data_IF_075861830344
#
_entry.id   IF_075861830344
#
_cell.length_a   1.000
_cell.length_b   1.000
_cell.length_c   1.000
_cell.angle_alpha   90.00
_cell.angle_beta   90.00
_cell.angle_gamma   90.00
#
_symmetry.space_group_name_H-M   'P 1'
#
loop_
_entity.id
_entity.type
_entity.pdbx_description
1 polymer ?
#
# COMPACT_ATOMS: atom_id res chain seq x y z
N UNK A 1 22.57 65.15 0.29
CA UNK A 1 23.04 63.25 -0.76
C UNK A 1 23.61 62.37 -0.10
N UNK A 2 23.05 62.19 1.87
CA UNK A 2 23.63 61.14 1.95
C UNK A 2 22.80 60.55 3.01
N UNK A 3 21.52 60.50 2.43
CA UNK A 3 20.46 59.41 2.84
C UNK A 3 19.59 58.70 1.78
N UNK A 4 19.99 58.79 0.56
CA UNK A 4 19.92 57.38 -0.84
C UNK A 4 20.70 56.48 -0.74
N UNK A 5 21.91 56.64 -0.28
CA UNK A 5 22.66 55.26 -0.46
C UNK A 5 22.01 54.62 0.28
N UNK A 6 21.53 54.64 1.82
CA UNK A 6 20.94 53.64 2.56
C UNK A 6 20.07 52.81 2.46
N UNK A 7 19.07 53.30 1.36
CA UNK A 7 17.90 52.90 0.64
C UNK A 7 17.44 52.06 -0.15
N UNK A 8 18.90 51.86 -0.66
CA UNK A 8 18.93 51.21 -2.13
C UNK A 8 19.69 49.29 -1.23
N UNK A 9 20.44 49.91 -0.28
CA UNK A 9 21.16 48.50 0.41
C UNK A 9 20.05 47.86 0.94
N UNK A 10 19.23 48.42 1.79
CA UNK A 10 17.67 47.66 2.09
C UNK A 10 17.07 47.06 1.39
N UNK A 11 16.75 47.21 0.14
CA UNK A 11 16.33 46.99 -0.90
C UNK A 11 17.02 45.34 -1.45
N UNK A 12 18.28 45.08 -1.16
CA UNK A 12 18.88 44.54 -1.73
C UNK A 12 19.09 43.30 -0.84
N UNK A 13 18.56 43.49 0.36
CA UNK A 13 18.14 42.26 1.64
C UNK A 13 17.17 41.63 1.02
N UNK A 14 15.93 42.21 0.35
CA UNK A 14 14.60 41.87 0.30
C UNK A 14 14.40 40.69 -0.72
N UNK A 15 15.42 40.60 -1.24
CA UNK A 15 14.76 40.20 -3.22
C UNK A 15 15.79 38.61 -2.80
N UNK A 16 16.29 38.04 -1.71
CA UNK A 16 16.69 36.98 -1.26
C UNK A 16 15.86 36.17 -0.23
N UNK A 17 14.53 36.01 -0.13
CA UNK A 17 13.28 34.82 -0.66
C UNK A 17 13.54 34.35 -1.98
N UNK A 18 14.61 34.09 -2.26
CA UNK A 18 14.62 32.59 -2.83
C UNK A 18 13.80 31.85 -2.71
N UNK A 19 12.78 31.17 -2.90
CA UNK A 19 11.53 30.36 -3.40
C UNK A 19 12.48 28.93 -3.05
N UNK A 20 12.65 28.56 -1.54
CA UNK A 20 13.27 27.68 -1.24
C UNK A 20 11.52 26.33 -1.52
N UNK A 21 11.27 26.49 -3.00
CA UNK A 21 10.83 25.14 -3.38
C UNK A 21 10.81 23.83 -2.47
N UNK A 22 10.24 23.84 -1.52
CA UNK A 22 10.20 22.49 -0.71
C UNK A 22 10.20 21.39 -1.86
N UNK A 23 11.76 20.99 -2.10
CA UNK A 23 12.07 19.66 -2.38
C UNK A 23 11.98 18.78 -0.82
N UNK A 24 11.10 18.78 -0.22
CA UNK A 24 10.56 18.38 0.76
C UNK A 24 10.62 16.72 -0.15
N UNK A 25 12.17 16.35 -0.21
CA UNK A 25 11.58 14.75 -0.67
C UNK A 25 10.62 13.94 -0.12
N UNK A 26 9.79 13.33 -0.21
CA UNK A 26 8.45 12.34 0.26
C UNK A 26 9.24 11.71 0.92
N UNK A 27 10.35 11.45 0.99
CA UNK A 27 11.21 10.23 1.24
C UNK A 27 10.70 10.14 3.33
N UNK A 28 10.50 9.32 3.75
CA UNK A 28 9.94 9.00 4.93
C UNK A 28 8.49 9.40 4.92
N UNK A 29 7.65 10.08 4.68
CA UNK A 29 5.89 10.62 5.13
C UNK A 29 5.51 9.17 5.13
N UNK A 30 5.60 8.03 4.58
CA UNK A 30 4.83 6.68 4.13
C UNK A 30 5.34 6.38 5.72
N UNK A 31 6.90 6.35 6.22
CA UNK A 31 7.61 5.83 6.83
C UNK A 31 7.05 6.21 8.62
N UNK A 32 6.82 7.61 8.55
CA UNK A 32 6.57 7.90 10.36
C UNK A 32 4.71 7.84 9.75
N UNK A 33 3.96 7.86 8.87
CA UNK A 33 2.39 7.22 8.97
C UNK A 33 2.52 5.92 9.10
N UNK A 34 3.22 5.03 8.60
CA UNK A 34 3.28 3.58 8.70
C UNK A 34 3.86 3.05 10.59
N UNK A 35 4.72 3.83 10.94
CA UNK A 35 5.46 3.53 12.14
C UNK A 35 3.48 4.10 13.37
N UNK A 36 3.44 5.52 12.96
CA UNK A 36 2.00 6.06 13.48
C UNK A 36 0.85 4.48 13.93
N UNK A 37 0.42 4.29 12.67
CA UNK A 37 -0.77 3.20 12.07
C UNK A 37 0.10 1.65 13.01
N UNK A 38 1.36 1.27 12.96
CA UNK A 38 1.48 -0.08 13.72
C UNK A 38 1.48 0.13 15.18
N UNK A 39 1.52 1.75 15.90
CA UNK A 39 1.43 1.69 17.17
C UNK A 39 -0.03 1.72 17.50
N UNK A 40 -0.99 2.52 16.35
CA UNK A 40 -2.63 2.06 16.37
C UNK A 40 -2.58 0.13 16.37
N UNK A 41 -2.23 0.29 15.50
CA UNK A 41 -2.57 -2.05 15.25
C UNK A 41 -1.96 -2.68 16.71
N UNK A 42 -1.10 -2.02 17.29
CA UNK A 42 -0.82 -2.82 18.31
C UNK A 42 -1.78 -2.45 19.31
N UNK A 43 -2.00 -0.91 19.87
CA UNK A 43 -2.69 -0.77 20.55
C UNK A 43 -4.36 -1.18 20.36
N UNK A 44 -5.18 -1.21 19.64
CA UNK A 44 -6.45 -1.99 18.96
C UNK A 44 -6.25 -3.58 19.14
N UNK A 45 -5.05 -4.10 19.11
CA UNK A 45 -5.08 -5.40 18.92
C UNK A 45 -5.19 -6.29 18.22
N UNK A 46 -5.18 -5.80 16.57
CA UNK A 46 -5.55 -6.17 15.70
C UNK A 46 -4.33 -6.68 14.58
N UNK A 47 -3.19 -6.92 15.59
CA UNK A 47 -1.94 -7.15 14.89
C UNK A 47 -2.18 -8.49 13.54
N UNK A 48 -2.81 -9.46 13.94
CA UNK A 48 -3.25 -10.52 13.56
C UNK A 48 -3.93 -10.58 11.94
N UNK A 49 -4.78 -9.59 12.29
CA UNK A 49 -5.30 -9.43 11.05
C UNK A 49 -4.63 -8.31 10.16
N UNK A 50 -4.03 -7.50 10.54
CA UNK A 50 -3.09 -6.37 10.15
C UNK A 50 -1.98 -7.49 8.91
N UNK A 51 -1.54 -8.64 9.25
CA UNK A 51 -0.28 -9.48 8.97
C UNK A 51 -1.05 -10.34 8.10
N UNK A 52 -2.47 -10.70 8.24
CA UNK A 52 -3.23 -11.47 7.41
C UNK A 52 -3.40 -10.95 6.03
N UNK A 53 -3.92 -9.57 6.39
CA UNK A 53 -5.01 -8.34 5.35
C UNK A 53 -3.07 -8.29 4.52
N UNK A 54 -2.19 -7.91 4.89
CA UNK A 54 -0.63 -7.49 4.10
C UNK A 54 -0.18 -8.63 3.61
N UNK A 55 -0.68 -10.26 4.09
CA UNK A 55 -0.26 -11.00 3.27
C UNK A 55 -1.33 -11.48 1.81
N UNK A 56 -2.69 -11.35 2.05
CA UNK A 56 -3.69 -11.23 1.18
C UNK A 56 -3.41 -10.30 -0.10
N UNK A 57 -3.02 -8.78 0.18
CA UNK A 57 -2.54 -7.71 -0.57
C UNK A 57 -0.96 -8.31 -1.30
N UNK A 58 -0.48 -8.84 -0.62
CA UNK A 58 0.51 -9.40 -1.32
C UNK A 58 0.37 -10.87 -2.56
N UNK A 59 -0.15 -11.57 -1.96
CA UNK A 59 -0.92 -12.58 -2.79
C UNK A 59 -1.85 -12.54 -3.81
N UNK A 60 -2.56 -11.33 -3.74
CA UNK A 60 -3.50 -10.67 -4.95
C UNK A 60 -2.92 -9.89 -5.71
N UNK A 61 -1.58 -9.36 -5.78
CA UNK A 61 -0.76 -8.73 -6.64
C UNK A 61 0.49 -9.44 -7.03
N UNK A 62 1.09 -10.45 -6.37
CA UNK A 62 2.33 -10.89 -6.63
C UNK A 62 2.93 -11.63 -7.61
N UNK A 63 2.37 -11.95 -8.77
CA UNK A 63 2.87 -11.77 -10.08
C UNK A 63 2.34 -10.89 -11.04
N UNK A 64 1.46 -9.44 -10.68
CA UNK A 64 1.11 -8.40 -11.31
C UNK A 64 2.33 -7.62 -11.88
N UNK A 65 2.63 -7.31 -13.05
CA UNK A 65 3.44 -6.41 -13.44
C UNK A 65 3.41 -5.07 -12.89
N UNK A 66 4.25 -4.52 -12.32
CA UNK A 66 4.17 -2.71 -11.93
C UNK A 66 4.41 -2.14 -13.18
N UNK A 67 3.60 -1.31 -13.50
CA UNK A 67 3.01 -0.48 -14.70
C UNK A 67 4.26 1.22 -14.47
N UNK A 68 3.44 1.43 -13.38
CA UNK A 68 3.88 3.17 -13.04
C UNK A 68 4.40 3.00 -11.41
N UNK A 69 5.65 4.01 -10.83
CA UNK A 69 5.37 4.53 -9.58
C UNK A 69 5.34 6.09 -9.67
N UNK A 70 4.62 6.97 -9.41
CA UNK A 70 4.27 8.43 -9.58
C UNK A 70 4.60 8.97 -11.31
N UNK A 71 4.27 7.95 -11.76
CA UNK A 71 3.75 7.88 -13.62
C UNK A 71 5.22 7.78 -14.61
N UNK A 72 6.46 7.58 -13.50
CA UNK A 72 7.57 6.64 -14.09
C UNK A 72 7.19 5.32 -14.53
N UNK A 73 7.27 4.80 -16.03
CA UNK A 73 7.28 4.05 -16.73
C UNK A 73 7.94 2.57 -15.79
N UNK A 74 7.70 1.84 -15.08
CA UNK A 74 8.62 0.49 -14.50
C UNK A 74 8.66 -0.65 -15.47
N UNK A 75 9.83 -1.58 -15.25
CA UNK A 75 10.18 -2.40 -16.44
C UNK A 75 10.58 -3.93 -15.46
N UNK A 76 10.37 -5.44 -15.44
CA UNK A 76 10.64 -5.96 -14.65
C UNK A 76 10.66 -6.27 -13.57
N UNK A 77 9.89 -5.45 -12.76
CA UNK A 77 9.25 -5.17 -11.27
C UNK A 77 7.67 -5.72 -11.21
N UNK A 78 7.37 -6.52 -10.13
CA UNK A 78 6.23 -7.13 -9.94
C UNK A 78 5.66 -6.69 -8.16
N UNK A 79 4.41 -6.52 -7.98
CA UNK A 79 4.30 -5.65 -6.34
C UNK A 79 4.29 -6.96 -5.62
N UNK A 80 5.07 -8.13 -6.15
CA UNK A 80 6.09 -8.69 -4.77
C UNK A 80 7.31 -8.68 -4.21
N UNK A 81 7.85 -7.68 -5.28
CA UNK A 81 9.18 -6.89 -4.89
C UNK A 81 9.01 -5.57 -4.26
N UNK A 82 7.96 -5.10 -4.25
CA UNK A 82 7.69 -4.13 -3.80
C UNK A 82 7.53 -3.85 -1.85
N UNK A 83 7.92 -2.61 -1.43
CA UNK A 83 6.92 -2.41 0.10
C UNK A 83 5.99 -2.65 -0.01
N UNK A 84 5.05 -3.22 1.31
CA UNK A 84 3.63 -2.68 1.29
C UNK A 84 3.44 -1.88 2.50
N UNK A 85 3.17 -0.71 2.46
CA UNK A 85 2.82 0.01 3.57
C UNK A 85 0.75 0.41 4.11
N UNK A 86 1.08 0.53 5.30
CA UNK A 86 -0.28 1.20 5.59
C UNK A 86 -0.33 2.28 5.81
N UNK A 87 -1.39 2.92 4.77
CA UNK A 87 -1.29 4.41 4.66
C UNK A 87 -2.81 5.03 5.29
N UNK A 88 -3.77 4.42 5.53
CA UNK A 88 -5.39 4.63 5.97
C UNK A 88 -5.20 3.37 6.81
N UNK A 89 -5.98 3.94 8.15
CA UNK A 89 -6.20 3.22 9.04
C UNK A 89 -7.31 4.23 9.95
N UNK A 90 -8.98 3.56 10.19
CA UNK A 90 -9.59 3.79 11.15
C UNK A 90 -10.77 3.01 11.50
N UNK A 91 -11.17 3.74 13.09
CA UNK A 91 -11.63 2.44 12.85
C UNK A 91 -13.34 3.35 13.58
N UNK A 92 -14.60 3.12 13.14
CA UNK A 92 -15.68 3.92 13.87
C UNK A 92 -16.51 2.58 14.42
N UNK A 93 -16.46 2.60 16.16
CA UNK A 93 -17.56 1.92 16.72
C UNK A 93 -16.46 0.32 16.38
N UNK A 94 -17.10 -0.47 15.99
CA UNK A 94 -16.51 -2.29 16.47
C UNK A 94 -15.81 -2.46 15.05
N UNK A 95 -15.87 -1.65 13.94
CA UNK A 95 -15.53 -1.62 12.60
C UNK A 95 -14.24 -1.25 11.73
N UNK A 96 -13.25 -1.32 11.48
CA UNK A 96 -12.30 -1.00 11.44
C UNK A 96 -11.82 -1.06 9.54
N UNK A 97 -11.70 -0.15 9.26
CA UNK A 97 -10.88 -0.28 7.86
C UNK A 97 -9.43 0.42 7.84
N UNK A 98 -8.57 -0.82 6.81
CA UNK A 98 -7.14 -0.79 6.72
C UNK A 98 -7.05 -0.68 5.45
N UNK A 99 -5.72 0.38 4.84
CA UNK A 99 -5.64 0.47 3.19
C UNK A 99 -3.91 0.33 3.29
N UNK A 100 -3.62 -0.37 2.46
CA UNK A 100 -2.21 -0.45 1.78
C UNK A 100 -2.35 0.38 0.72
N UNK A 101 -0.83 0.88 0.50
CA UNK A 101 -0.08 0.74 -0.65
C UNK A 101 1.33 0.57 -0.67
N UNK A 102 1.54 0.33 -2.19
CA UNK A 102 3.05 -0.14 -2.72
C UNK A 102 4.12 0.61 -2.77
N UNK A 103 4.72 0.71 -2.38
CA UNK A 103 5.86 2.15 -2.43
C UNK A 103 7.14 1.31 -3.35
N UNK A 104 7.94 2.02 -3.75
CA UNK A 104 9.41 1.59 -4.65
C UNK A 104 10.47 2.49 -4.09
N UNK A 105 11.23 1.78 -3.30
CA UNK A 105 12.39 2.15 -2.42
C UNK A 105 11.52 3.19 -1.60
N UNK A 106 10.90 2.84 -0.86
CA UNK A 106 9.88 3.07 0.44
C UNK A 106 9.09 4.71 0.23
N UNK A 107 9.06 5.21 -0.56
CA UNK A 107 9.14 6.39 -1.03
C UNK A 107 8.20 6.75 -2.22
N UNK A 108 8.44 6.12 -3.37
CA UNK A 108 7.27 6.21 -4.56
C UNK A 108 6.31 5.33 -4.70
N UNK A 109 5.03 5.89 -4.31
CA UNK A 109 3.84 5.23 -4.98
C UNK A 109 3.82 4.60 -6.03
N UNK A 110 3.04 3.35 -5.93
CA UNK A 110 2.94 2.53 -7.27
C UNK A 110 1.86 2.42 -7.18
N UNK A 111 1.12 2.40 -8.58
CA UNK A 111 -0.52 2.73 -9.62
C UNK A 111 -0.75 0.98 -9.36
N UNK A 112 -1.47 0.81 -8.41
CA UNK A 112 -2.35 -0.53 -8.51
C UNK A 112 -3.54 -0.46 -9.42
N UNK A 113 -3.20 -1.07 -10.47
CA UNK A 113 -3.91 -1.11 -11.95
C UNK A 113 -3.67 -2.72 -12.03
N UNK A 114 -4.89 -3.59 -11.24
CA UNK A 114 -5.26 -4.65 -12.04
C UNK A 114 -6.23 -4.93 -13.43
N UNK A 115 -5.45 -5.90 -14.29
CA UNK A 115 -5.41 -6.19 -15.33
C UNK A 115 -7.67 -5.68 -15.88
N UNK A 116 -8.11 -6.52 -14.45
CA UNK A 116 -9.28 -6.27 -14.83
C UNK A 116 -10.28 -5.72 -13.82
N UNK A 117 -9.29 -4.62 -13.83
CA UNK A 117 -10.35 -3.46 -13.65
C UNK A 117 -10.86 -3.56 -11.70
N UNK A 118 -10.54 -3.94 -10.93
CA UNK A 118 -10.93 -4.00 -9.63
C UNK A 118 -9.63 -3.87 -8.61
N UNK A 119 -9.58 -2.92 -8.08
CA UNK A 119 -8.08 -2.69 -7.71
C UNK A 119 -8.56 -2.44 -6.05
N UNK A 120 -8.50 -3.41 -5.78
CA UNK A 120 -8.52 -3.70 -4.08
C UNK A 120 -7.51 -2.81 -3.27
N UNK A 121 -7.51 -2.02 -2.68
CA UNK A 121 -6.70 -0.91 -1.53
C UNK A 121 -6.33 -1.83 -0.12
N UNK A 122 -7.52 -2.56 0.07
CA UNK A 122 -7.77 -2.72 2.13
C UNK A 122 -9.05 -3.52 2.05
N UNK A 123 -9.19 -3.39 3.68
CA UNK A 123 -10.10 -4.07 4.03
C UNK A 123 -10.79 -3.45 5.17
N UNK A 124 -12.36 -3.44 5.31
CA UNK A 124 -13.23 -3.21 6.29
C UNK A 124 -13.46 -4.78 7.22
N UNK A 125 -13.52 -4.55 8.69
CA UNK A 125 -13.04 -5.81 9.65
C UNK A 125 -13.96 -5.60 10.51
N UNK A 126 -14.44 -6.32 11.60
CA UNK A 126 -14.52 -6.25 12.94
C UNK A 126 -13.31 -6.36 13.48
N UNK A 127 -13.40 -5.45 14.59
CA UNK A 127 -12.27 -5.85 15.81
C UNK A 127 -11.76 -7.07 16.18
N UNK A 128 -13.01 -7.68 16.29
CA UNK A 128 -12.47 -9.27 17.17
C UNK A 128 -12.81 -10.08 15.98
N UNK A 129 -12.59 -9.77 14.84
CA UNK A 129 -12.20 -10.90 13.52
C UNK A 129 -11.33 -10.55 12.43
N UNK A 130 -10.78 -11.49 12.21
CA UNK A 130 -10.05 -12.17 10.82
C UNK A 130 -10.53 -11.60 9.46
N UNK A 131 -11.85 -11.84 9.59
CA UNK A 131 -12.25 -11.61 8.47
C UNK A 131 -13.24 -10.56 7.74
N UNK A 132 -12.60 -10.41 6.81
CA UNK A 132 -13.16 -9.13 6.06
C UNK A 132 -15.14 -9.01 6.10
N UNK A 133 -15.34 -7.46 5.81
CA UNK A 133 -16.64 -7.28 5.86
C UNK A 133 -16.95 -6.88 4.44
N UNK A 134 -15.72 -6.25 4.33
CA UNK A 134 -15.84 -5.44 2.56
C UNK A 134 -14.09 -5.22 2.28
N UNK A 135 -13.97 -5.20 0.98
CA UNK A 135 -12.96 -4.71 0.46
C UNK A 135 -12.44 -3.04 0.24
N UNK A 136 -11.83 -2.35 0.29
CA UNK A 136 -11.69 -1.19 -0.21
C UNK A 136 -10.91 -1.31 -1.56
N UNK A 137 -11.63 -0.32 -2.66
CA UNK A 137 -11.36 -0.50 -3.86
C UNK A 137 -11.15 0.88 -4.42
N UNK A 138 -10.71 1.44 -5.64
CA UNK A 138 -10.87 2.10 -6.04
C UNK A 138 -12.09 2.86 -7.33
N UNK A 139 -12.78 3.87 -6.92
CA UNK A 139 -13.79 4.43 -7.38
C UNK A 139 -15.03 5.27 -6.81
N UNK A 140 -16.17 5.27 -7.34
CA UNK A 140 -17.40 6.15 -7.04
C UNK A 140 -18.05 5.58 -5.83
N UNK A 141 -17.89 4.42 -5.63
CA UNK A 141 -18.31 3.69 -4.44
C UNK A 141 -17.18 2.98 -3.73
N UNK A 142 -16.34 2.85 -3.87
CA UNK A 142 -14.95 1.91 -3.29
C UNK A 142 -14.99 1.11 -2.19
N UNK A 143 -16.30 0.07 -2.25
CA UNK A 143 -16.24 -0.58 -0.89
C UNK A 143 -17.11 -1.81 -1.53
N UNK A 144 -16.43 -3.03 -2.01
CA UNK A 144 -17.15 -4.24 -2.65
C UNK A 144 -17.11 -5.17 -1.18
N UNK A 145 -18.06 -5.96 -0.89
CA UNK A 145 -18.87 -6.53 -0.20
C UNK A 145 -17.90 -7.84 -0.72
N UNK A 146 -17.56 -8.84 0.60
CA UNK A 146 -17.47 -9.51 0.81
C UNK A 146 -18.10 -10.97 0.16
N UNK A 147 -19.26 -11.00 -0.32
CA UNK A 147 -20.19 -11.86 0.01
C UNK A 147 -19.72 -12.76 -1.45
N UNK A 148 -18.67 -13.15 -1.80
CA UNK A 148 -17.92 -13.79 -2.67
C UNK A 148 -18.65 -15.10 -3.33
N UNK A 149 -19.83 -15.76 -2.62
CA UNK A 149 -20.22 -17.38 -1.99
C UNK A 149 -21.40 -17.47 -3.02
N UNK A 150 -22.24 -16.51 -3.96
CA UNK A 150 -23.17 -16.92 -4.97
C UNK A 150 -22.65 -17.52 -6.02
N UNK A 151 -23.46 -18.47 -6.43
CA UNK A 151 -23.11 -19.29 -7.95
C UNK A 151 -24.15 -17.92 -8.57
N UNK A 152 -23.97 -16.55 -8.67
CA UNK A 152 -24.86 -15.72 -9.34
C UNK A 152 -24.19 -14.70 -9.39
N UNK A 153 -23.03 -14.76 -9.36
CA UNK A 153 -21.96 -13.12 -9.79
C UNK A 153 -21.67 -13.29 -10.95
N UNK A 154 -21.58 -12.39 -11.89
CA UNK A 154 -20.67 -12.27 -13.18
C UNK A 154 -19.52 -11.76 -12.73
N UNK A 155 -18.23 -12.67 -13.61
CA UNK A 155 -17.03 -13.03 -13.44
C UNK A 155 -16.20 -11.81 -13.05
N UNK A 156 -16.51 -10.34 -12.90
CA UNK A 156 -15.91 -9.07 -13.06
C UNK A 156 -15.59 -8.84 -11.35
N UNK A 157 -16.11 -8.56 -10.55
CA UNK A 157 -15.99 -8.30 -9.27
C UNK A 157 -15.45 -8.53 -7.91
N UNK A 158 -15.04 -9.89 -8.14
CA UNK A 158 -14.76 -10.47 -6.60
C UNK A 158 -13.14 -10.94 -6.81
N UNK A 159 -12.04 -9.94 -6.31
CA UNK A 159 -11.05 -10.71 -6.25
C UNK A 159 -10.44 -11.85 -5.34
N UNK A 160 -10.67 -12.93 -6.41
CA UNK A 160 -10.70 -14.54 -5.66
C UNK A 160 -9.46 -14.92 -5.09
N UNK A 161 -7.88 -14.35 -5.42
CA UNK A 161 -6.63 -13.88 -4.58
C UNK A 161 -6.81 -13.87 -3.42
N UNK A 162 -7.82 -12.82 -2.70
CA UNK A 162 -7.69 -12.20 -1.54
C UNK A 162 -8.45 -12.98 -1.02
N UNK A 163 -8.98 -13.68 -1.01
CA UNK A 163 -10.14 -14.89 -0.28
C UNK A 163 -9.31 -16.32 -0.23
N UNK A 164 -8.87 -16.43 -1.60
CA UNK A 164 -8.05 -17.82 -1.35
C UNK A 164 -6.62 -17.21 -1.62
N UNK A 165 -5.92 -16.80 -0.64
CA UNK A 165 -4.01 -16.41 -1.17
C UNK A 165 -3.57 -17.37 -1.77
N UNK A 166 -3.54 -18.64 -1.06
CA UNK A 166 -2.47 -19.71 -1.93
C UNK A 166 -3.06 -20.48 -2.71
N UNK A 167 -3.27 -19.91 -3.86
CA UNK A 167 -3.97 -20.89 -5.37
C UNK A 167 -2.67 -21.16 -5.67
N UNK A 168 -3.00 -21.88 -7.08
CA UNK A 168 -1.66 -22.53 -7.08
C UNK A 168 -0.42 -21.78 -8.30
N UNK A 169 -1.03 -21.06 -9.01
CA UNK A 169 0.01 -20.15 -9.69
C UNK A 169 0.35 -18.84 -8.66
N UNK A 170 -0.43 -18.43 -7.83
CA UNK A 170 0.15 -17.82 -6.49
C UNK A 170 1.54 -18.67 -5.93
N UNK A 171 1.57 -20.20 -5.68
CA UNK A 171 2.01 -20.19 -4.75
C UNK A 171 3.52 -20.66 -5.91
N UNK A 172 3.46 -21.10 -6.99
CA UNK A 172 4.16 -21.11 -8.53
C UNK A 172 5.01 -19.78 -8.58
N UNK A 173 4.10 -18.69 -8.21
CA UNK A 173 5.22 -17.51 -8.49
C UNK A 173 5.93 -17.42 -7.06
N UNK A 174 5.19 -17.15 -6.06
CA UNK A 174 6.28 -16.97 -4.75
C UNK A 174 7.66 -18.20 -4.83
N UNK A 175 7.38 -19.41 -5.40
CA UNK A 175 8.75 -19.95 -5.64
C UNK A 175 9.62 -19.96 -6.33
N UNK A 176 8.93 -19.68 -7.52
CA UNK A 176 9.98 -18.95 -8.94
C UNK A 176 10.72 -17.98 -8.77
N UNK A 177 10.11 -16.97 -7.58
CA UNK A 177 10.98 -15.93 -7.33
C UNK A 177 11.12 -15.07 -6.13
N UNK A 178 11.62 -16.36 -5.47
CA UNK A 178 12.08 -16.64 -3.91
C UNK A 178 13.15 -15.53 -3.36
N UNK A 179 14.28 -15.20 -4.47
CA UNK A 179 15.81 -14.35 -4.35
C UNK A 179 14.99 -12.81 -4.16
N UNK A 180 13.55 -12.87 -4.87
CA UNK A 180 13.43 -11.38 -5.39
C UNK A 180 12.25 -10.60 -5.00
N UNK A 181 11.57 -11.58 -3.92
CA UNK A 181 10.51 -11.27 -2.93
C UNK A 181 11.04 -9.70 -2.12
N UNK A 182 9.94 -9.52 -2.04
CA UNK A 182 10.45 -8.39 -0.60
C UNK A 182 10.43 -8.95 0.30
N UNK A 183 11.28 -8.49 1.47
CA UNK A 183 11.64 -9.41 2.72
C UNK A 183 10.72 -9.58 3.85
N UNK A 184 9.75 -8.59 3.96
CA UNK A 184 8.38 -9.44 4.65
C UNK A 184 7.50 -10.32 4.08
N UNK A 185 7.73 -10.15 2.99
CA UNK A 185 6.74 -11.70 1.95
C UNK A 185 8.05 -12.56 2.10
N UNK A 186 8.78 -12.84 1.72
CA UNK A 186 9.65 -14.11 2.09
C UNK A 186 9.68 -14.81 3.33
N UNK A 187 9.73 -13.70 4.47
CA UNK A 187 10.07 -14.55 5.57
C UNK A 187 8.05 -15.02 6.06
N UNK A 188 7.25 -14.42 5.13
CA UNK A 188 5.95 -15.01 5.71
C UNK A 188 5.64 -15.80 4.61
N UNK A 189 6.24 -16.19 3.67
CA UNK A 189 5.94 -17.21 2.53
C UNK A 189 6.83 -18.36 3.57
N UNK A 190 7.74 -18.35 3.97
CA UNK A 190 8.52 -19.40 5.05
C UNK A 190 7.90 -19.38 5.96
N UNK A 191 7.34 -19.09 7.02
CA UNK A 191 6.16 -19.07 7.84
C UNK A 191 5.13 -19.79 7.68
N UNK A 192 4.39 -19.59 6.59
CA UNK A 192 3.29 -19.98 6.27
C UNK A 192 3.35 -21.40 5.21
N UNK A 193 4.93 -22.12 5.01
CA UNK A 193 5.17 -23.30 4.47
C UNK A 193 5.36 -23.17 3.44
N UNK A 194 5.36 -21.95 2.16
CA UNK A 194 5.20 -22.14 0.70
C UNK A 194 6.17 -22.69 0.14
N UNK A 195 7.36 -22.47 0.96
CA UNK A 195 8.87 -22.87 0.76
C UNK A 195 9.78 -22.85 2.32
N UNK A 196 10.74 -23.76 2.37
CA UNK A 196 11.54 -23.78 3.01
C UNK A 196 12.92 -22.93 2.91
N UNK A 197 13.20 -22.63 3.87
CA UNK A 197 14.96 -21.19 3.95
C UNK A 197 15.76 -22.11 3.20
#
# INVERSE_FOLDING_TARGET
MRYYALLVIALLFASSCEDEKDNITDEGIYDKMEQNYLQDIFFYGITEAYQDFKWRMYCNYCDVPVKSCRGREMKDLTYAMLDLKVFFLRFDNDTGEIAYTFLLNDSLQCTVENTDGSSVHGFGFKKDSAVPLYYIGAGKDGKISTRCDTLLYEEGYCPTRIIKPLQPDVIKYIRKNRAKLNPWFHMEAVRRGVFDE
#
